data_IF_262176317240
#
_entry.id   IF_262176317240
#
_cell.length_a   1.000
_cell.length_b   1.000
_cell.length_c   1.000
_cell.angle_alpha   90.00
_cell.angle_beta   90.00
_cell.angle_gamma   90.00
#
_symmetry.space_group_name_H-M   'P 1'
#
loop_
_entity.id
_entity.type
_entity.pdbx_description
1 polymer ?
#
# COMPACT_ATOMS: atom_id res chain seq x y z
N UNK A 1 -31.73 -35.17 -2.22
CA UNK A 1 -30.91 -35.11 -0.57
C UNK A 1 -29.23 -34.24 -1.11
N UNK A 2 -29.06 -33.32 -0.70
CA UNK A 2 -27.64 -32.87 -0.76
C UNK A 2 -26.35 -33.20 -1.36
N UNK A 3 -25.60 -32.71 -2.03
CA UNK A 3 -25.17 -31.63 -2.21
C UNK A 3 -24.06 -31.31 -2.98
N UNK A 4 -23.96 -30.25 -4.22
CA UNK A 4 -23.15 -29.98 -5.00
C UNK A 4 -21.91 -29.51 -3.58
N UNK A 5 -20.93 -30.22 -3.42
CA UNK A 5 -19.76 -29.67 -2.67
C UNK A 5 -19.14 -28.99 -3.79
N UNK A 6 -19.98 -27.29 -3.38
CA UNK A 6 -19.09 -26.20 -3.27
C UNK A 6 -18.01 -26.28 -2.60
N UNK A 7 -16.62 -26.10 -3.42
CA UNK A 7 -15.82 -26.29 -2.42
C UNK A 7 -15.28 -24.66 -1.93
N UNK A 8 -16.09 -24.44 -1.06
CA UNK A 8 -15.92 -23.19 -0.54
C UNK A 8 -14.56 -22.73 -0.69
N UNK A 9 -14.53 -21.63 -1.73
CA UNK A 9 -12.77 -21.25 -1.91
C UNK A 9 -12.82 -20.12 -0.42
N UNK A 10 -12.75 -20.21 0.72
CA UNK A 10 -12.62 -19.02 2.03
C UNK A 10 -11.38 -20.04 2.69
N UNK A 11 -10.34 -19.43 1.97
CA UNK A 11 -9.30 -19.64 1.96
C UNK A 11 -7.75 -18.53 1.83
N UNK A 12 -7.50 -18.17 0.61
CA UNK A 12 -6.90 -17.11 0.49
C UNK A 12 -7.36 -15.59 0.05
N UNK A 13 -6.72 -15.25 0.83
CA UNK A 13 -7.25 -13.75 1.40
C UNK A 13 -8.43 -13.05 0.47
N UNK A 14 -9.28 -12.57 1.19
CA UNK A 14 -9.82 -11.27 0.19
C UNK A 14 -9.32 -10.31 -0.05
N UNK A 15 -8.85 -9.76 -1.71
CA UNK A 15 -8.21 -8.94 -2.08
C UNK A 15 -6.52 -9.00 -2.55
N UNK A 16 -6.53 -9.14 -3.58
CA UNK A 16 -4.97 -9.72 -4.11
C UNK A 16 -4.52 -8.31 -4.36
N UNK A 17 -3.21 -7.59 -3.41
CA UNK A 17 -3.25 -6.44 -3.36
C UNK A 17 -1.58 -6.52 -4.15
N UNK A 18 -1.20 -5.72 -4.55
CA UNK A 18 -0.05 -4.80 -5.80
C UNK A 18 0.37 -3.97 -4.81
N UNK A 19 1.96 -3.67 -5.58
CA UNK A 19 2.59 -2.76 -4.91
C UNK A 19 3.46 -2.15 -6.75
N UNK A 20 3.62 -1.11 -6.26
CA UNK A 20 3.75 -0.57 -7.58
C UNK A 20 4.89 0.55 -7.22
N UNK A 21 6.19 0.45 -7.66
CA UNK A 21 7.49 1.09 -7.70
C UNK A 21 7.02 2.19 -9.33
N UNK A 22 7.01 3.54 -8.58
CA UNK A 22 6.96 3.92 -9.92
C UNK A 22 8.08 5.24 -9.93
N UNK A 23 9.16 5.25 -11.67
CA UNK A 23 9.85 6.07 -11.49
C UNK A 23 9.60 7.45 -12.70
N UNK A 24 9.31 8.73 -12.05
CA UNK A 24 9.26 9.81 -12.80
C UNK A 24 9.75 10.71 -12.84
N UNK A 25 9.98 11.93 -13.50
CA UNK A 25 10.64 13.10 -13.73
C UNK A 25 9.90 14.07 -12.82
N UNK A 26 8.45 13.86 -12.40
CA UNK A 26 6.91 14.37 -11.83
C UNK A 26 6.90 13.95 -10.77
N UNK A 27 7.33 13.29 -9.83
CA UNK A 27 6.89 12.56 -8.87
C UNK A 27 5.79 13.39 -7.81
N UNK A 28 6.23 14.82 -7.48
CA UNK A 28 5.37 15.36 -6.95
C UNK A 28 3.68 16.11 -7.48
N UNK A 29 3.74 15.69 -8.34
CA UNK A 29 2.83 15.80 -9.53
C UNK A 29 1.64 14.40 -9.50
N UNK A 30 2.69 13.25 -9.59
CA UNK A 30 2.17 12.07 -10.05
C UNK A 30 0.99 11.39 -8.56
N UNK A 31 2.23 11.77 -7.36
CA UNK A 31 1.71 11.54 -6.43
C UNK A 31 0.41 12.54 -5.09
N UNK A 32 0.78 13.46 -5.75
CA UNK A 32 -0.73 14.35 -5.69
C UNK A 32 -1.63 14.13 -6.46
N UNK A 33 -1.74 13.74 -7.23
CA UNK A 33 -2.60 12.83 -8.11
C UNK A 33 -3.14 11.61 -7.46
N UNK A 34 -2.31 10.79 -7.22
CA UNK A 34 -2.64 9.24 -6.35
C UNK A 34 -3.58 9.71 -5.25
N UNK A 35 -2.77 10.89 -4.42
CA UNK A 35 -3.69 10.94 -2.92
C UNK A 35 -4.82 11.40 -3.49
N UNK A 36 -4.88 12.34 -4.46
CA UNK A 36 -6.24 13.04 -4.76
C UNK A 36 -7.65 12.50 -5.49
N UNK A 37 -7.05 11.30 -6.11
CA UNK A 37 -8.03 10.63 -7.39
C UNK A 37 -8.07 9.34 -7.22
N UNK A 38 -7.32 8.75 -6.25
CA UNK A 38 -7.57 7.17 -5.67
C UNK A 38 -7.56 7.29 -4.13
N UNK A 39 -7.29 8.07 -3.46
CA UNK A 39 -7.24 8.27 -2.70
C UNK A 39 -6.40 7.01 -1.57
N UNK A 40 -5.14 7.14 -2.11
CA UNK A 40 -4.25 5.96 -1.87
C UNK A 40 -2.51 6.92 -1.12
N UNK A 41 -2.56 6.59 -0.43
CA UNK A 41 -1.18 7.31 0.88
C UNK A 41 -0.15 6.59 -0.62
N UNK A 42 1.36 7.59 -0.43
CA UNK A 42 2.15 7.15 -1.55
C UNK A 42 3.39 7.60 -0.55
N UNK A 43 4.29 6.98 -0.27
CA UNK A 43 5.60 7.09 -0.29
C UNK A 43 6.58 7.23 -1.10
N UNK A 44 7.47 8.62 -0.97
CA UNK A 44 8.62 9.09 -1.82
C UNK A 44 9.83 8.49 -1.46
N UNK A 45 10.45 7.91 -2.08
CA UNK A 45 11.38 7.02 -1.94
C UNK A 45 13.07 7.53 -2.62
N UNK A 46 13.80 8.49 -1.98
CA UNK A 46 14.78 9.13 -2.51
C UNK A 46 15.35 8.15 -3.27
N UNK A 47 15.91 8.49 -4.07
CA UNK A 47 16.72 8.53 -5.27
C UNK A 47 17.59 8.96 -6.37
N UNK A 48 18.57 8.21 -6.95
CA UNK A 48 19.58 8.99 -7.60
C UNK A 48 19.72 8.22 -9.04
N UNK A 49 19.65 9.42 -10.02
CA UNK A 49 19.95 8.38 -11.38
C UNK A 49 21.37 7.88 -11.57
N UNK A 50 21.28 6.74 -12.08
CA UNK A 50 22.72 6.32 -12.04
C UNK A 50 23.62 6.51 -12.98
N UNK A 51 22.51 7.00 -14.49
CA UNK A 51 23.42 7.34 -15.48
C UNK A 51 23.89 9.27 -15.29
N UNK A 52 22.71 9.93 -15.01
CA UNK A 52 22.66 11.13 -14.50
C UNK A 52 23.60 11.81 -13.59
N UNK A 53 23.09 11.50 -12.30
CA UNK A 53 23.81 11.62 -11.38
C UNK A 53 22.70 12.32 -10.53
N UNK A 54 21.51 12.35 -11.15
CA UNK A 54 20.72 14.05 -10.95
C UNK A 54 19.64 13.20 -9.50
N UNK A 55 19.28 13.99 -8.95
CA UNK A 55 18.27 13.42 -8.16
C UNK A 55 16.92 12.92 -8.94
N UNK A 56 16.36 12.08 -8.43
CA UNK A 56 15.53 11.05 -8.97
C UNK A 56 14.52 10.68 -8.10
N UNK A 57 13.58 10.93 -7.43
CA UNK A 57 12.97 10.35 -6.48
C UNK A 57 12.10 9.20 -7.03
N UNK A 58 11.42 7.95 -6.43
CA UNK A 58 10.86 7.20 -6.75
C UNK A 58 9.54 7.44 -5.72
N UNK A 59 8.52 6.78 -6.57
CA UNK A 59 7.51 6.53 -5.55
C UNK A 59 6.71 4.86 -5.41
N UNK A 60 6.34 5.13 -4.22
CA UNK A 60 5.95 3.44 -3.78
C UNK A 60 4.72 3.43 -3.56
N UNK A 61 3.61 2.95 -4.14
CA UNK A 61 2.22 2.77 -3.68
C UNK A 61 1.74 1.27 -3.11
N UNK A 62 1.08 1.21 -2.55
CA UNK A 62 0.42 -0.14 -2.85
C UNK A 62 -1.37 0.39 -3.16
N UNK A 63 -1.59 -0.93 -3.90
CA UNK A 63 -2.96 -0.84 -4.41
C UNK A 63 -3.65 -2.29 -4.55
N UNK A 64 -4.77 -2.30 -4.86
CA UNK A 64 -5.68 -3.85 -5.00
C UNK A 64 -5.47 -3.81 -7.09
N UNK A 65 -5.23 -4.68 -7.44
CA UNK A 65 -5.45 -5.51 -8.35
C UNK A 65 -6.03 -4.82 -9.05
N UNK A 66 -7.41 -4.34 -9.03
CA UNK A 66 -8.92 -3.00 -9.53
C UNK A 66 -8.22 -1.82 -9.77
N UNK A 67 -7.11 -1.18 -8.69
CA UNK A 67 -6.71 -0.15 -8.88
C UNK A 67 -5.29 0.00 -9.85
N UNK A 68 -4.72 -1.18 -10.20
CA UNK A 68 -3.15 -1.09 -11.38
C UNK A 68 -3.77 -0.21 -12.58
N UNK A 69 -4.97 -0.77 -13.38
CA UNK A 69 -5.26 0.01 -14.54
C UNK A 69 -5.23 1.44 -14.36
N UNK A 70 -6.27 1.96 -13.40
CA UNK A 70 -6.22 3.20 -13.32
C UNK A 70 -5.09 4.01 -12.18
N UNK A 71 -4.22 3.39 -11.93
CA UNK A 71 -3.04 3.75 -11.77
C UNK A 71 -2.03 4.15 -12.95
N UNK A 72 -2.32 2.92 -14.01
CA UNK A 72 -1.39 3.29 -14.74
C UNK A 72 -2.05 4.59 -15.76
N UNK A 73 -3.36 4.69 -16.14
CA UNK A 73 -3.66 5.59 -16.75
C UNK A 73 -3.25 6.91 -16.23
N UNK A 74 -3.40 7.15 -14.79
CA UNK A 74 -3.00 8.26 -14.07
C UNK A 74 -1.48 8.46 -14.29
N UNK A 75 -0.75 7.49 -14.17
CA UNK A 75 0.80 7.95 -14.28
C UNK A 75 1.54 7.90 -15.63
N UNK A 76 0.77 7.54 -17.01
CA UNK A 76 0.79 7.94 -18.18
C UNK A 76 0.41 9.21 -18.87
N UNK A 77 -0.92 9.98 -18.47
CA UNK A 77 -1.13 11.34 -18.57
C UNK A 77 -0.16 12.09 -17.92
N UNK A 78 0.07 11.48 -16.54
CA UNK A 78 0.82 12.66 -15.57
C UNK A 78 2.72 12.35 -16.27
N UNK A 79 2.94 11.81 -16.78
CA UNK A 79 4.09 11.91 -17.28
C UNK A 79 4.26 10.41 -17.94
N UNK A 80 4.77 10.62 -19.48
CA UNK A 80 4.50 9.56 -20.60
C UNK A 80 5.71 9.10 -20.94
N UNK A 81 6.70 9.54 -20.34
CA UNK A 81 8.22 9.22 -19.96
C UNK A 81 8.46 8.25 -18.59
N UNK A 82 7.02 8.34 -17.92
CA UNK A 82 7.58 7.55 -16.47
C UNK A 82 7.28 6.15 -16.76
N UNK A 83 7.57 5.04 -16.06
CA UNK A 83 7.99 3.46 -15.76
C UNK A 83 7.68 3.25 -14.72
N UNK A 84 6.55 2.07 -14.46
CA UNK A 84 5.99 1.62 -13.30
C UNK A 84 6.30 0.25 -13.16
N UNK A 85 6.71 -0.59 -12.41
CA UNK A 85 7.34 -1.59 -11.70
C UNK A 85 6.17 -2.19 -10.79
N UNK A 86 5.21 -3.10 -11.45
CA UNK A 86 4.39 -3.78 -10.72
C UNK A 86 4.34 -4.99 -9.65
N UNK A 87 4.60 -5.11 -8.41
CA UNK A 87 4.91 -6.35 -7.67
C UNK A 87 3.42 -6.71 -7.44
N UNK A 88 3.76 -8.22 -6.86
CA UNK A 88 2.70 -8.70 -5.95
C UNK A 88 3.18 -8.83 -4.45
N UNK A 89 1.88 -8.65 -3.90
CA UNK A 89 2.15 -8.75 -2.45
C UNK A 89 1.31 -9.75 -1.95
N UNK A 90 1.79 -10.67 -0.30
CA UNK A 90 0.65 -11.24 -0.11
C UNK A 90 0.09 -11.01 0.74
N UNK A 91 0.15 -9.69 1.36
CA UNK A 91 -1.07 -9.27 2.40
C UNK A 91 -0.09 -7.81 2.58
N UNK A 92 -1.18 -6.55 3.01
CA UNK A 92 -0.74 -5.43 3.44
C UNK A 92 -1.37 -5.39 5.10
N UNK A 93 -0.88 -5.05 6.00
CA UNK A 93 -1.62 -4.76 7.21
C UNK A 93 -1.28 -3.26 7.56
N UNK A 94 -2.81 -2.74 8.26
CA UNK A 94 -2.31 -1.51 8.91
C UNK A 94 -3.50 -0.66 8.47
N UNK A 95 -3.73 1.07 8.70
CA UNK A 95 -4.54 2.01 7.97
C UNK A 95 -5.24 1.55 6.89
N UNK A 96 -6.20 1.92 6.40
CA UNK A 96 -6.37 1.67 5.20
C UNK A 96 -6.08 0.02 4.67
N UNK A 97 -6.02 -0.54 5.44
CA UNK A 97 -5.60 -2.08 4.72
C UNK A 97 -6.44 -3.00 6.04
N UNK A 98 -5.89 -4.41 6.30
CA UNK A 98 -6.30 -5.39 7.41
C UNK A 98 -5.38 -5.14 8.57
N UNK A 99 -6.30 -5.19 9.76
CA UNK A 99 -5.91 -4.37 11.02
C UNK A 99 -4.45 -5.88 11.44
N UNK A 100 -3.56 -5.24 11.89
CA UNK A 100 -2.45 -6.34 12.25
C UNK A 100 -3.22 -7.27 13.62
N UNK A 101 -3.90 -6.78 14.40
CA UNK A 101 -4.73 -7.34 15.07
C UNK A 101 -6.02 -7.41 15.20
N UNK A 102 -7.00 -8.27 14.95
CA UNK A 102 -8.38 -8.23 15.38
C UNK A 102 -8.78 -8.44 16.63
N UNK A 103 -8.81 -6.78 17.30
CA UNK A 103 -9.58 -7.15 18.56
C UNK A 103 -10.47 -7.92 18.66
N UNK A 104 -10.26 -9.35 19.81
CA UNK A 104 -11.14 -10.60 20.01
C UNK A 104 -12.06 -9.29 20.61
N UNK A 105 -13.48 -9.72 20.73
CA UNK A 105 -14.50 -9.26 21.78
C UNK A 105 -14.66 -9.72 23.39
N UNK A 106 -13.94 -8.56 23.96
CA UNK A 106 -13.70 -9.41 25.01
C UNK A 106 -12.09 -9.47 25.94
N UNK A 107 -11.00 -8.99 25.25
CA UNK A 107 -9.81 -8.58 25.63
C UNK A 107 -9.75 -6.59 26.17
N UNK A 108 -10.29 -5.90 27.45
CA UNK A 108 -10.16 -5.00 27.92
C UNK A 108 -8.52 -4.41 27.48
N UNK A 109 -8.41 -3.58 27.07
CA UNK A 109 -6.81 -3.03 26.90
C UNK A 109 -6.61 -2.83 28.33
N UNK A 110 -5.03 -3.38 28.58
CA UNK A 110 -4.08 -3.73 29.36
C UNK A 110 -3.90 -2.41 30.02
N UNK A 111 -4.34 -1.90 31.83
CA UNK A 111 -4.12 -0.55 32.24
C UNK A 111 -2.45 -0.02 31.34
N UNK A 112 -2.32 1.23 31.16
CA UNK A 112 -0.61 1.19 30.82
C UNK A 112 0.33 1.01 32.22
N UNK A 113 1.43 0.63 32.40
CA UNK A 113 2.36 -0.14 32.93
C UNK A 113 2.45 1.08 33.72
N UNK A 114 2.32 1.06 35.01
CA UNK A 114 2.72 2.18 35.67
C UNK A 114 3.90 1.82 36.32
N UNK A 115 5.37 2.99 35.63
CA UNK A 115 6.52 3.20 35.82
C UNK A 115 6.56 3.48 36.96
N UNK A 116 6.97 2.77 37.89
CA UNK A 116 7.28 2.81 38.93
C UNK A 116 8.41 3.96 39.35
N UNK A 117 8.02 5.05 39.46
CA UNK A 117 8.72 6.32 39.95
C UNK A 117 8.86 6.29 41.33
N UNK A 118 10.22 5.21 41.28
CA UNK A 118 10.61 5.34 43.01
C UNK A 118 11.01 6.77 42.94
N UNK A 119 10.48 7.31 44.32
CA UNK A 119 11.15 8.75 45.20
C UNK A 119 11.87 7.54 46.32
N UNK A 120 13.38 8.05 46.35
CA UNK A 120 14.18 7.59 47.35
C UNK A 120 15.18 8.60 47.03
#
# INVERSE_FOLDING_TARGET
>A
MQGGLMVDTTMEGAGTVRTALIITSRAESVAQRIMAEMERGVTIIPGTGGYTGEARPALYVVVTRSEVTQLKALVHEADPQAFMVVGAAHEALGEGFRPFFTSSPGRSPLPPETSGRGDR
#
